data_IF_867817328122
#
_entry.id   IF_867817328122
#
_cell.length_a   1.000
_cell.length_b   1.000
_cell.length_c   1.000
_cell.angle_alpha   90.00
_cell.angle_beta   90.00
_cell.angle_gamma   90.00
#
_symmetry.space_group_name_H-M   'P 1'
#
loop_
_entity.id
_entity.type
_entity.pdbx_description
1 polymer ?
#
# COMPACT_ATOMS: atom_id res chain seq x y z
N UNK A 1 0.96 3.34 -29.18
CA UNK A 1 0.80 4.50 -27.94
C UNK A 1 0.71 3.57 -26.60
N UNK A 2 1.75 3.47 -25.80
CA UNK A 2 1.41 2.30 -24.45
C UNK A 2 0.45 3.10 -23.77
N UNK A 3 0.16 2.26 -23.38
CA UNK A 3 -2.05 2.63 -22.61
C UNK A 3 -1.21 3.46 -21.43
N UNK A 4 -1.98 4.90 -20.76
CA UNK A 4 -1.54 5.27 -19.86
C UNK A 4 -2.72 5.30 -18.74
N UNK A 5 -2.79 5.18 -18.08
CA UNK A 5 -4.03 5.39 -17.08
C UNK A 5 -4.14 6.43 -15.90
N UNK A 6 -5.04 6.58 -15.79
CA UNK A 6 -5.78 7.56 -14.76
C UNK A 6 -5.84 7.38 -13.68
N UNK A 7 -5.41 8.07 -12.96
CA UNK A 7 -5.66 7.43 -11.14
C UNK A 7 -6.05 9.05 -10.92
N UNK A 8 -7.29 8.86 -9.52
CA UNK A 8 -7.55 9.76 -8.63
C UNK A 8 -7.65 9.67 -7.22
N UNK A 9 -7.64 10.68 -6.26
CA UNK A 9 -7.38 10.09 -5.16
C UNK A 9 -8.41 10.94 -4.15
N UNK A 10 -8.66 9.87 -3.22
CA UNK A 10 -9.88 10.79 -2.22
C UNK A 10 -9.02 10.99 -1.11
N UNK A 11 -9.38 11.21 -0.21
CA UNK A 11 -8.34 11.84 1.55
C UNK A 11 -9.31 12.04 2.55
N UNK A 12 -9.70 11.17 3.76
CA UNK A 12 -10.10 12.31 4.32
C UNK A 12 -9.45 13.28 5.46
N UNK A 13 -9.70 13.89 6.63
CA UNK A 13 -9.26 15.29 7.32
C UNK A 13 -8.09 14.52 7.92
N UNK A 14 -8.35 13.46 8.25
CA UNK A 14 -6.83 12.91 9.46
C UNK A 14 -6.17 13.35 9.03
N UNK A 15 -4.38 13.78 9.79
CA UNK A 15 -3.38 13.78 9.21
C UNK A 15 -3.13 12.47 8.55
N UNK A 16 -3.09 11.51 9.24
CA UNK A 16 -2.66 10.19 8.85
C UNK A 16 -2.80 9.80 7.73
N UNK A 17 -4.74 10.21 7.38
CA UNK A 17 -5.31 9.47 5.41
C UNK A 17 -4.18 10.80 4.58
N UNK A 18 -3.92 11.83 4.96
CA UNK A 18 -3.05 12.83 4.37
C UNK A 18 -1.58 12.44 3.55
N UNK A 19 -1.22 12.41 5.16
CA UNK A 19 0.12 11.76 5.02
C UNK A 19 0.48 10.24 3.97
N UNK A 20 -0.51 9.38 4.17
CA UNK A 20 -0.77 8.50 3.50
C UNK A 20 -0.91 8.58 1.58
N UNK A 21 -2.01 9.90 1.66
CA UNK A 21 -1.72 10.05 0.27
C UNK A 21 -0.76 10.39 -0.26
N UNK A 22 -0.19 11.53 0.25
CA UNK A 22 1.22 12.46 0.13
C UNK A 22 2.39 11.15 -0.46
N UNK A 23 2.08 10.23 0.95
CA UNK A 23 3.30 9.03 0.40
C UNK A 23 2.83 8.50 -1.13
N UNK A 24 2.16 8.21 -1.04
CA UNK A 24 1.02 7.20 -2.25
C UNK A 24 1.52 8.28 -3.81
N UNK A 25 1.31 9.53 -3.40
CA UNK A 25 1.58 10.01 -4.87
C UNK A 25 2.97 10.44 -5.08
N UNK A 26 3.60 10.90 -3.85
CA UNK A 26 5.09 11.22 -3.71
C UNK A 26 5.61 9.90 -4.67
N UNK A 27 5.68 8.50 -4.57
CA UNK A 27 5.48 7.08 -4.28
C UNK A 27 6.04 7.20 -6.31
N UNK A 28 4.39 8.10 -6.86
CA UNK A 28 4.06 7.74 -7.90
C UNK A 28 4.88 8.68 -9.00
N UNK A 29 5.11 9.73 -8.37
CA UNK A 29 5.70 11.20 -9.09
C UNK A 29 7.25 10.92 -9.08
N UNK A 30 8.27 10.08 -8.59
CA UNK A 30 8.98 9.65 -8.48
C UNK A 30 10.15 11.10 -7.54
N UNK A 31 9.01 12.07 -6.38
CA UNK A 31 9.36 13.04 -6.15
C UNK A 31 10.68 13.23 -5.78
N UNK A 32 11.66 14.25 -5.78
CA UNK A 32 12.93 14.14 -5.20
C UNK A 32 12.84 14.81 -3.92
N UNK A 33 12.17 15.31 -3.38
CA UNK A 33 12.00 15.48 -1.63
C UNK A 33 11.81 13.95 -1.24
N UNK A 34 10.80 13.03 -1.65
CA UNK A 34 10.36 11.84 -1.87
C UNK A 34 11.79 10.58 -1.27
N UNK A 35 13.08 11.25 -2.39
CA UNK A 35 14.47 10.26 -1.99
C UNK A 35 15.07 10.84 -0.93
N UNK A 36 15.09 12.15 -0.63
CA UNK A 36 15.64 12.68 0.65
C UNK A 36 15.65 11.70 1.60
N UNK A 37 14.47 10.63 1.84
CA UNK A 37 14.25 9.74 3.07
C UNK A 37 15.54 9.11 3.73
N UNK A 38 16.27 8.69 2.72
CA UNK A 38 17.80 7.94 3.14
C UNK A 38 18.36 8.91 3.88
N UNK A 39 18.78 10.01 3.47
CA UNK A 39 19.83 10.91 3.90
C UNK A 39 19.22 11.88 5.47
N UNK A 40 17.61 12.16 5.68
CA UNK A 40 16.99 12.62 6.62
C UNK A 40 16.74 11.18 8.05
N UNK A 41 16.65 10.21 7.73
CA UNK A 41 16.28 9.48 8.53
C UNK A 41 17.63 9.10 9.89
N UNK A 42 17.61 8.44 10.64
CA UNK A 42 18.74 8.16 11.59
C UNK A 42 19.47 7.53 11.24
N UNK A 43 19.44 6.34 10.25
CA UNK A 43 20.77 5.98 9.93
C UNK A 43 21.52 6.23 8.75
N UNK A 44 20.93 7.51 8.02
CA UNK A 44 22.05 8.15 7.13
C UNK A 44 22.45 7.36 5.98
N UNK A 45 21.63 6.70 5.56
CA UNK A 45 22.48 6.66 4.16
C UNK A 45 22.60 7.03 2.65
N UNK A 46 23.95 6.91 2.36
CA UNK A 46 24.35 8.05 1.22
C UNK A 46 23.26 7.70 0.00
N UNK A 47 22.89 8.71 -0.25
CA UNK A 47 22.01 8.32 -1.73
C UNK A 47 22.79 7.98 -2.57
N UNK A 48 22.80 6.63 -3.63
CA UNK A 48 23.00 6.36 -4.51
C UNK A 48 22.22 6.21 -5.87
N UNK A 49 20.78 7.25 -5.76
CA UNK A 49 20.10 7.04 -6.81
C UNK A 49 18.88 6.45 -7.42
N UNK A 50 18.88 5.37 -6.56
CA UNK A 50 18.22 4.30 -7.01
C UNK A 50 17.21 4.31 -7.23
N UNK A 51 16.36 5.59 -7.52
CA UNK A 51 14.93 5.55 -7.87
C UNK A 51 15.61 6.55 -9.16
N UNK A 52 16.69 6.67 -9.99
CA UNK A 52 16.73 7.74 -10.60
C UNK A 52 16.02 7.18 -12.38
N UNK A 53 16.22 5.83 -12.54
CA UNK A 53 15.75 4.38 -13.86
C UNK A 53 13.48 4.69 -13.44
N UNK A 54 13.28 4.98 -12.37
CA UNK A 54 11.83 4.87 -11.96
C UNK A 54 11.14 5.79 -13.12
N UNK A 55 9.71 5.31 -13.41
CA UNK A 55 9.36 5.77 -14.00
C UNK A 55 8.14 6.71 -13.60
N UNK A 56 8.33 7.87 -13.67
CA UNK A 56 7.47 9.04 -13.16
C UNK A 56 6.13 9.21 -13.65
N UNK A 57 5.19 9.18 -12.84
CA UNK A 57 3.99 9.50 -13.27
C UNK A 57 2.86 10.33 -12.96
N UNK A 58 2.92 11.39 -12.77
CA UNK A 58 2.87 12.23 -12.65
C UNK A 58 1.87 13.02 -13.40
N UNK A 59 2.02 12.55 -14.97
CA UNK A 59 0.63 12.71 -15.44
C UNK A 59 -0.37 11.53 -15.57
N UNK A 60 -0.40 10.86 -15.00
CA UNK A 60 -1.17 9.64 -14.52
C UNK A 60 -1.97 10.32 -13.37
N UNK A 61 -1.89 11.09 -11.83
CA UNK A 61 -2.72 11.85 -11.25
C UNK A 61 -3.19 12.61 -11.88
N UNK A 62 -4.90 12.63 -11.72
CA UNK A 62 -5.66 13.60 -12.38
C UNK A 62 -6.30 15.06 -11.21
N UNK A 63 -6.58 13.88 -10.41
CA UNK A 63 -6.91 14.93 -9.04
C UNK A 63 -6.51 14.34 -7.76
N UNK A 64 -6.84 14.78 -6.67
CA UNK A 64 -5.87 14.76 -5.15
C UNK A 64 -6.97 15.49 -4.36
N UNK A 65 -8.01 15.00 -3.78
CA UNK A 65 -8.95 16.01 -3.26
C UNK A 65 -8.93 15.11 -1.69
N UNK A 66 -9.23 16.22 -0.57
CA UNK A 66 -9.39 15.94 0.57
C UNK A 66 -11.28 16.15 0.54
N UNK A 67 -11.93 14.96 1.11
CA UNK A 67 -13.14 14.50 1.29
C UNK A 67 -13.39 14.85 3.47
N UNK A 68 -14.59 15.29 3.62
CA UNK A 68 -15.13 15.30 4.93
C UNK A 68 -14.33 16.85 5.67
N UNK A 69 -14.07 17.89 5.40
CA UNK A 69 -13.86 18.91 6.11
C UNK A 69 -15.17 19.32 6.82
N UNK A 70 -15.35 19.20 8.02
CA UNK A 70 -16.26 19.70 8.55
C UNK A 70 -17.51 18.88 8.65
N UNK A 71 -17.91 17.41 8.40
CA UNK A 71 -18.40 17.11 8.53
C UNK A 71 -19.33 16.43 9.92
N UNK A 72 -20.35 16.40 10.03
CA UNK A 72 -21.25 16.36 11.55
C UNK A 72 -21.01 14.98 11.54
N UNK A 73 -21.24 14.35 13.10
CA UNK A 73 -21.17 13.00 13.27
C UNK A 73 -21.71 12.08 12.55
N UNK A 74 -22.85 13.18 12.34
CA UNK A 74 -24.27 12.36 11.53
C UNK A 74 -24.33 13.05 10.33
N UNK A 75 -24.53 12.29 9.07
CA UNK A 75 -24.95 12.79 7.73
C UNK A 75 -26.12 12.22 7.51
N UNK A 76 -27.27 12.92 7.37
CA UNK A 76 -28.49 12.47 6.19
C UNK A 76 -28.54 12.44 5.15
N UNK A 77 -27.64 13.32 4.37
CA UNK A 77 -27.32 12.84 2.46
C UNK A 77 -25.89 13.40 2.30
N UNK A 78 -25.36 11.93 2.71
CA UNK A 78 -23.87 11.89 2.34
C UNK A 78 -23.26 12.15 1.26
N UNK A 79 -24.09 12.23 0.18
CA UNK A 79 -24.32 12.64 -1.81
C UNK A 79 -23.49 14.33 -1.35
N UNK A 80 -24.21 15.12 -0.61
CA UNK A 80 -23.97 16.50 -0.25
C UNK A 80 -22.52 16.90 0.21
N UNK A 81 -21.78 15.80 0.69
CA UNK A 81 -20.20 15.59 0.86
C UNK A 81 -19.25 15.40 -0.01
N UNK A 82 -20.07 14.40 -1.14
CA UNK A 82 -19.12 14.16 -2.67
C UNK A 82 -19.08 15.19 -3.48
N UNK A 83 -17.31 15.45 -4.24
CA UNK A 83 -18.11 16.02 -5.73
C UNK A 83 -18.86 16.22 -6.24
N UNK A 84 -19.74 17.08 -7.06
CA UNK A 84 -20.44 16.95 -8.24
C UNK A 84 -19.85 16.31 -9.12
N UNK A 85 -18.92 16.23 -9.45
CA UNK A 85 -18.39 15.95 -10.68
C UNK A 85 -16.53 15.69 -10.68
N UNK A 86 -16.24 14.47 -10.94
CA UNK A 86 -14.85 14.60 -10.61
C UNK A 86 -14.42 14.01 -12.26
N UNK A 87 -12.83 14.32 -12.83
CA UNK A 87 -12.02 14.06 -14.16
C UNK A 87 -12.38 12.16 -14.19
N UNK A 88 -12.64 12.47 -15.54
CA UNK A 88 -12.32 10.64 -15.84
C UNK A 88 -11.48 9.94 -15.59
N UNK A 89 -11.47 8.69 -14.81
CA UNK A 89 -9.88 8.42 -14.71
C UNK A 89 -10.34 6.70 -14.40
N UNK A 90 -9.42 6.11 -14.57
CA UNK A 90 -9.09 4.55 -14.76
C UNK A 90 -9.32 4.16 -13.24
N UNK A 91 -8.54 4.12 -12.78
CA UNK A 91 -8.06 3.61 -11.00
C UNK A 91 -8.74 5.35 -10.05
N UNK A 92 -9.53 4.71 -8.79
CA UNK A 92 -9.36 5.58 -7.30
C UNK A 92 -9.04 5.21 -5.83
N UNK A 93 -7.91 5.69 -5.70
CA UNK A 93 -7.95 5.02 -4.42
C UNK A 93 -8.41 5.77 -3.41
N UNK A 94 -8.85 5.71 -2.32
CA UNK A 94 -9.71 6.22 -1.34
C UNK A 94 -9.25 5.97 0.15
N UNK A 95 -8.87 7.22 0.60
CA UNK A 95 -7.77 6.42 2.09
C UNK A 95 -8.64 7.32 3.13
N UNK A 96 -9.56 6.45 3.93
CA UNK A 96 -9.72 6.55 5.34
C UNK A 96 -10.97 7.63 5.34
N UNK A 97 -11.94 8.16 4.02
CA UNK A 97 -12.60 9.05 4.16
C UNK A 97 -13.90 8.22 5.08
N UNK A 98 -14.56 9.94 5.45
CA UNK A 98 -15.95 9.09 6.97
C UNK A 98 -17.30 7.79 6.21
N UNK A 99 -17.21 7.25 6.72
CA UNK A 99 -17.60 5.97 6.95
C UNK A 99 -19.18 5.87 6.29
N UNK A 100 -19.75 7.10 6.41
CA UNK A 100 -21.03 6.76 5.67
C UNK A 100 -20.81 8.01 4.16
N UNK A 101 -19.73 8.01 4.00
CA UNK A 101 -19.22 8.82 2.74
C UNK A 101 -18.40 7.23 1.91
N UNK A 102 -18.25 6.51 2.70
CA UNK A 102 -17.83 5.26 2.11
C UNK A 102 -19.27 4.38 1.76
N UNK A 103 -20.02 4.46 2.86
CA UNK A 103 -21.27 3.59 2.24
C UNK A 103 -21.84 4.10 0.72
N UNK A 104 -21.86 5.31 0.78
CA UNK A 104 -22.43 5.91 -1.06
C UNK A 104 -21.08 5.98 -1.97
N UNK A 105 -19.82 5.33 -1.71
CA UNK A 105 -19.43 5.82 -2.98
C UNK A 105 -19.96 5.03 -4.07
N UNK A 106 -20.16 3.42 -3.92
CA UNK A 106 -20.31 2.78 -4.91
C UNK A 106 -21.73 2.97 -5.75
N UNK A 107 -22.81 3.97 -5.12
CA UNK A 107 -23.70 4.43 -5.96
C UNK A 107 -22.90 5.64 -6.82
N UNK A 108 -22.60 6.33 -5.96
CA UNK A 108 -21.69 7.80 -6.60
C UNK A 108 -20.77 7.56 -7.61
N UNK A 109 -20.04 6.21 -7.72
CA UNK A 109 -19.40 5.64 -8.35
C UNK A 109 -19.56 4.87 -10.03
N UNK A 110 -21.47 4.39 -9.75
CA UNK A 110 -22.00 3.87 -10.77
C UNK A 110 -21.51 3.82 -12.39
N UNK A 111 -21.80 5.51 -13.05
CA UNK A 111 -21.84 5.55 -14.32
C UNK A 111 -20.77 6.80 -14.42
N UNK A 112 -19.49 6.58 -13.60
CA UNK A 112 -18.33 7.37 -14.22
C UNK A 112 -16.90 6.37 -14.94
N UNK A 113 -17.54 5.05 -14.87
CA UNK A 113 -16.59 4.09 -15.74
C UNK A 113 -15.15 4.17 -15.09
N UNK A 114 -15.43 3.67 -13.96
CA UNK A 114 -14.09 4.15 -13.30
C UNK A 114 -13.71 2.03 -13.42
N UNK A 115 -12.92 1.78 -13.40
CA UNK A 115 -12.19 -0.19 -13.52
C UNK A 115 -12.18 -0.21 -12.08
N UNK A 116 -11.82 0.45 -11.28
CA UNK A 116 -11.23 -0.51 -10.26
C UNK A 116 -10.80 1.09 -9.21
N UNK A 117 -11.74 0.29 -7.66
CA UNK A 117 -11.43 1.28 -6.62
C UNK A 117 -10.71 0.14 -5.53
N UNK A 118 -9.47 1.65 -4.67
CA UNK A 118 -8.38 0.84 -3.97
C UNK A 118 -8.62 2.12 -2.76
N UNK A 119 -8.88 0.77 -1.63
CA UNK A 119 -9.77 1.29 -0.24
C UNK A 119 -8.67 0.79 0.43
N UNK A 120 -7.42 1.63 1.18
CA UNK A 120 -6.26 0.99 1.73
C UNK A 120 -7.04 1.09 3.64
N UNK A 121 -6.74 0.14 4.72
CA UNK A 121 -6.96 0.50 5.54
C UNK A 121 -5.59 -0.03 6.54
N UNK A 122 -5.45 1.66 6.86
CA UNK A 122 -3.81 1.32 7.74
C UNK A 122 -4.49 1.89 9.26
N UNK A 123 -5.40 1.96 8.99
CA UNK A 123 -6.24 1.87 10.54
C UNK A 123 -7.28 1.07 11.20
N UNK A 124 -7.38 0.54 11.80
CA UNK A 124 -8.39 -0.55 11.88
C UNK A 124 -9.76 0.27 11.93
N UNK A 125 -10.10 1.83 12.36
CA UNK A 125 -11.29 2.93 12.77
C UNK A 125 -11.47 3.25 11.41
N UNK A 126 -11.04 2.88 10.14
CA UNK A 126 -11.08 3.81 8.94
C UNK A 126 -12.27 2.87 8.33
N UNK A 127 -12.14 1.59 8.06
CA UNK A 127 -13.43 0.57 7.61
C UNK A 127 -13.65 -0.72 8.48
N UNK A 128 -14.70 -0.53 9.53
CA UNK A 128 -15.28 -1.47 9.96
C UNK A 128 -15.43 -2.89 10.01
N UNK A 129 -15.29 -3.91 10.32
CA UNK A 129 -15.29 -4.82 8.81
C UNK A 129 -16.97 -5.24 8.39
N UNK A 130 -18.45 -4.85 8.62
CA UNK A 130 -19.27 -4.68 8.37
C UNK A 130 -19.29 -4.25 7.35
N UNK A 131 -18.82 -2.57 7.73
CA UNK A 131 -19.12 -1.56 6.25
C UNK A 131 -18.04 -2.59 5.42
N UNK A 132 -17.22 -3.01 5.76
CA UNK A 132 -16.20 -3.42 4.34
C UNK A 132 -16.65 -4.03 3.52
N UNK A 133 -17.44 -5.32 4.38
CA UNK A 133 -18.55 -6.19 3.52
C UNK A 133 -19.50 -5.87 2.68
N UNK A 134 -20.33 -4.65 3.52
CA UNK A 134 -21.41 -4.51 2.20
C UNK A 134 -21.27 -3.50 1.52
N UNK A 135 -19.38 -2.90 1.53
CA UNK A 135 -19.45 -1.62 -0.01
C UNK A 135 -19.12 -2.34 -0.78
N UNK A 136 -18.05 -3.55 -0.39
CA UNK A 136 -17.56 -4.35 -1.63
C UNK A 136 -18.56 -5.06 -2.01
N UNK A 137 -19.83 -6.10 -1.43
CA UNK A 137 -20.89 -6.01 -2.40
C UNK A 137 -21.46 -5.08 -2.99
N UNK A 138 -21.51 -4.03 -2.73
CA UNK A 138 -22.28 -2.87 -3.51
C UNK A 138 -21.72 -2.85 -4.61
N UNK A 139 -19.78 -2.70 -4.31
CA UNK A 139 -18.75 -2.56 -5.86
C UNK A 139 -19.27 -3.83 -6.84
N UNK A 140 -19.16 -4.79 -6.12
CA UNK A 140 -19.64 -6.10 -6.81
C UNK A 140 -20.99 -6.33 -7.67
N UNK A 141 -22.00 -6.03 -7.18
CA UNK A 141 -23.75 -5.67 -8.07
C UNK A 141 -22.95 -4.20 -8.85
N UNK A 142 -22.27 -3.19 -8.92
CA UNK A 142 -22.44 -2.29 -9.71
C UNK A 142 -21.25 -2.94 -10.98
N UNK A 143 -20.80 -4.30 -11.03
CA UNK A 143 -19.28 -4.70 -12.03
C UNK A 143 -18.02 -3.33 -11.50
N UNK A 144 -18.22 -3.13 -10.17
CA UNK A 144 -17.41 -2.48 -10.14
C UNK A 144 -15.61 -2.87 -9.76
N UNK A 145 -14.70 -2.94 -10.08
CA UNK A 145 -14.01 -4.28 -9.02
C UNK A 145 -13.17 -2.94 -7.59
N UNK A 146 -13.32 -3.66 -6.67
CA UNK A 146 -12.64 -2.79 -5.62
C UNK A 146 -11.44 -4.12 -4.71
N UNK A 147 -10.97 -3.40 -4.15
CA UNK A 147 -9.90 -4.02 -3.13
C UNK A 147 -9.75 -3.13 -1.70
N UNK A 148 -9.57 -3.95 -0.56
CA UNK A 148 -9.56 -3.23 0.63
C UNK A 148 -7.94 -3.80 1.29
N UNK A 149 -6.82 -3.38 0.96
CA UNK A 149 -5.64 -4.31 1.45
C UNK A 149 -5.15 -3.44 2.65
N UNK A 150 -4.78 -4.71 3.57
CA UNK A 150 -5.11 -4.23 4.88
C UNK A 150 -3.59 -5.53 5.51
N UNK A 151 -2.35 -4.33 5.41
CA UNK A 151 -1.77 -3.02 5.19
C UNK A 151 -2.03 -2.60 3.59
N UNK A 152 -2.08 -1.60 2.99
CA UNK A 152 -1.91 -1.38 2.00
C UNK A 152 -1.01 -2.35 1.11
N UNK A 153 0.55 -2.11 1.79
CA UNK A 153 1.06 -3.19 1.13
C UNK A 153 0.99 -5.00 1.35
N UNK A 154 -0.22 -4.75 1.46
CA UNK A 154 -0.36 -6.44 0.91
C UNK A 154 -1.24 -6.80 -0.17
N UNK A 155 -1.47 -5.48 -0.90
CA UNK A 155 -2.16 -5.90 -2.15
C UNK A 155 -1.18 -6.48 -3.21
N UNK A 156 -1.27 -7.48 -3.60
CA UNK A 156 -0.41 -8.96 -4.39
C UNK A 156 -1.61 -9.20 -5.44
N UNK A 157 -1.08 -9.69 -6.68
CA UNK A 157 -1.76 -10.48 -8.01
C UNK A 157 -1.87 -11.66 -7.36
N UNK A 158 -0.97 -12.53 -6.49
CA UNK A 158 -1.32 -13.91 -6.07
C UNK A 158 -1.66 -13.62 -4.02
N UNK A 159 -3.25 -14.33 -3.93
CA UNK A 159 -3.56 -14.26 -2.60
C UNK A 159 -2.91 -15.31 -1.61
N UNK A 160 -1.74 -14.86 -0.79
CA UNK A 160 -0.92 -15.61 0.27
C UNK A 160 -2.08 -15.44 1.41
N UNK A 161 -1.00 -16.16 2.33
CA UNK A 161 -2.15 -16.14 3.93
C UNK A 161 -2.21 -14.88 4.55
N UNK A 162 -1.36 -13.99 4.09
CA UNK A 162 -1.82 -12.62 4.81
C UNK A 162 -2.46 -11.69 4.29
N UNK A 163 -2.54 -11.96 2.78
CA UNK A 163 -3.53 -11.32 2.17
C UNK A 163 -4.85 -11.47 2.06
N UNK A 164 -5.33 -13.19 2.25
CA UNK A 164 -6.54 -13.10 2.33
C UNK A 164 -7.37 -12.42 3.06
N UNK A 165 -6.67 -12.25 4.14
CA UNK A 165 -7.29 -11.59 5.56
C UNK A 165 -7.43 -10.41 5.46
N UNK A 166 -6.40 -9.68 5.09
CA UNK A 166 -6.10 -8.19 4.75
C UNK A 166 -6.91 -7.82 3.36
N UNK A 167 -6.67 -8.49 2.61
CA UNK A 167 -6.91 -8.38 1.17
C UNK A 167 -8.46 -8.70 0.10
N UNK A 168 -9.29 -7.88 1.20
CA UNK A 168 -10.77 -8.50 0.15
C UNK A 168 -10.78 -8.14 -1.22
N UNK A 169 -11.14 -9.00 -2.06
CA UNK A 169 -11.45 -8.96 -3.67
C UNK A 169 -12.63 -8.52 -3.88
N UNK A 170 -13.29 -7.80 -4.88
CA UNK A 170 -14.35 -8.44 -6.00
C UNK A 170 -14.03 -9.84 -6.55
N UNK A 171 -14.91 -10.51 -6.83
CA UNK A 171 -15.12 -11.57 -7.74
C UNK A 171 -14.33 -11.73 -9.23
N UNK A 172 -14.19 -10.52 -9.67
CA UNK A 172 -13.21 -10.14 -10.75
C UNK A 172 -12.33 -8.74 -10.24
N UNK A 173 -10.85 -9.50 -10.21
CA UNK A 173 -9.94 -8.53 -9.98
C UNK A 173 -8.82 -8.04 -11.02
N UNK A 174 -9.44 -8.41 -12.22
CA UNK A 174 -7.98 -8.34 -13.44
C UNK A 174 -7.86 -6.63 -13.64
N UNK A 175 -8.53 -5.90 -12.85
CA UNK A 175 -8.63 -4.37 -13.24
C UNK A 175 -7.10 -3.94 -11.99
N UNK A 176 -7.54 -5.05 -10.92
CA UNK A 176 -6.53 -4.60 -9.95
C UNK A 176 -5.27 -5.18 -10.16
N UNK A 177 -5.22 -5.96 -10.85
CA UNK A 177 -3.79 -6.55 -11.15
C UNK A 177 -3.16 -6.01 -12.14
N UNK A 178 -3.83 -5.48 -13.18
CA UNK A 178 -3.48 -4.07 -14.28
C UNK A 178 -3.13 -3.00 -13.36
N UNK A 179 -3.66 -2.46 -12.39
CA UNK A 179 -3.18 -1.41 -11.68
C UNK A 179 -1.71 -1.76 -10.91
N UNK A 180 -1.72 -3.27 -10.44
CA UNK A 180 -0.36 -3.32 -9.64
C UNK A 180 0.84 -3.43 -10.88
N UNK A 181 0.02 -4.29 -12.04
CA UNK A 181 1.36 -4.44 -13.28
C UNK A 181 2.00 -3.25 -13.41
N UNK A 182 0.41 -1.89 -14.20
CA UNK A 182 1.44 -0.74 -14.54
C UNK A 182 1.91 0.19 -13.50
N UNK A 183 1.46 0.32 -12.04
CA UNK A 183 2.49 1.03 -11.51
C UNK A 183 3.61 0.54 -10.77
N UNK A 184 3.89 -0.89 -10.82
CA UNK A 184 4.61 -1.20 -10.00
C UNK A 184 4.39 -0.92 -8.08
N UNK A 185 3.37 -0.64 -7.86
CA UNK A 185 3.12 -0.64 -6.39
C UNK A 185 1.60 -1.89 -5.42
N UNK A 186 2.59 -2.51 -4.41
CA UNK A 186 1.88 -3.61 -3.97
C UNK A 186 2.30 -4.21 -2.98
N UNK A 187 2.10 -4.82 -2.65
CA UNK A 187 3.35 -6.29 -1.85
C UNK A 187 4.97 -5.99 -2.44
N UNK A 188 5.43 -5.75 -1.78
CA UNK A 188 7.32 -5.30 -2.46
C UNK A 188 7.99 -6.66 -3.23
N UNK A 189 8.66 -6.75 -4.08
CA UNK A 189 9.28 -7.55 -4.82
C UNK A 189 10.24 -7.18 -4.89
N UNK A 190 11.66 -7.56 -4.89
CA UNK A 190 13.00 -7.30 -4.64
C UNK A 190 13.62 -8.22 -5.35
N UNK A 191 15.26 -7.77 -5.78
CA UNK A 191 15.84 -8.38 -6.24
C UNK A 191 17.27 -8.30 -5.94
N UNK A 192 18.24 -8.75 -6.22
CA UNK A 192 19.75 -8.63 -5.05
C UNK A 192 20.54 -9.12 -6.23
N UNK A 193 21.82 -8.55 -6.42
CA UNK A 193 22.90 -8.84 -6.81
C UNK A 193 23.78 -9.23 -5.47
N UNK A 194 24.71 -10.47 -5.40
CA UNK A 194 25.10 -10.86 -4.38
C UNK A 194 26.72 -11.05 -4.79
N UNK A 195 27.36 -11.20 -3.32
CA UNK A 195 29.17 -11.49 -3.95
C UNK A 195 28.88 -13.09 -4.50
N UNK A 196 30.23 -12.94 -4.85
CA UNK A 196 30.62 -14.24 -5.66
C UNK A 196 30.67 -15.65 -4.53
N UNK A 197 30.65 -15.25 -3.19
CA UNK A 197 30.66 -16.51 -2.41
C UNK A 197 29.48 -16.56 -1.92
N UNK A 198 28.02 -15.84 -2.33
CA UNK A 198 26.58 -15.30 -1.99
C UNK A 198 26.66 -14.70 -0.60
N UNK A 199 27.40 -14.53 0.51
CA UNK A 199 27.07 -14.26 1.95
C UNK A 199 27.27 -12.70 1.57
N UNK A 200 27.48 -11.49 0.75
CA UNK A 200 27.07 -10.49 1.00
C UNK A 200 26.23 -9.64 -0.30
N UNK A 201 25.34 -8.33 0.01
CA UNK A 201 24.37 -7.95 -0.79
C UNK A 201 25.11 -6.96 -1.40
N UNK A 202 25.54 -7.10 -2.57
CA UNK A 202 26.31 -6.18 -3.18
C UNK A 202 25.48 -5.03 -3.98
N UNK A 203 24.56 -5.40 -4.29
CA UNK A 203 23.04 -4.23 -4.86
C UNK A 203 22.42 -4.83 -4.90
N UNK A 204 21.00 -3.45 -4.72
CA UNK A 204 19.31 -3.87 -4.18
C UNK A 204 18.79 -2.93 -5.31
N UNK A 205 17.63 -4.34 -5.84
CA UNK A 205 16.34 -3.60 -6.60
C UNK A 205 15.24 -3.40 -6.36
N UNK A 206 14.44 -2.67 -6.08
CA UNK A 206 13.26 -2.55 -6.12
C UNK A 206 12.24 -2.79 -7.68
N UNK A 207 11.74 -4.10 -7.52
CA UNK A 207 10.57 -4.66 -8.83
C UNK A 207 9.20 -4.18 -8.72
N UNK A 208 9.00 -4.27 -7.06
CA UNK A 208 7.72 -3.46 -7.04
C UNK A 208 7.85 -3.16 -5.25
N UNK A 209 7.36 -2.06 -5.43
CA UNK A 209 7.27 -1.26 -4.31
C UNK A 209 6.09 -1.32 -3.09
N UNK A 210 6.24 -1.03 -1.69
CA UNK A 210 5.53 -0.73 -1.03
C UNK A 210 4.75 0.70 -1.50
N UNK A 211 3.08 0.79 -1.22
CA UNK A 211 2.72 1.75 -1.60
C UNK A 211 3.82 3.27 -1.25
N UNK A 212 4.13 3.23 0.11
CA UNK A 212 4.57 4.32 0.77
C UNK A 212 5.92 4.24 0.35
N UNK A 213 6.27 3.82 -0.38
CA UNK A 213 8.01 3.91 -0.99
C UNK A 213 8.90 3.16 -0.16
N UNK A 214 8.50 3.01 1.08
CA UNK A 214 9.53 2.16 2.83
C UNK A 214 10.15 1.19 1.84
N UNK A 215 9.87 0.20 1.21
CA UNK A 215 10.95 -1.11 0.44
C UNK A 215 12.00 -0.26 -0.39
N UNK A 216 12.04 0.72 -1.08
CA UNK A 216 13.52 1.45 -1.77
C UNK A 216 14.47 2.21 -0.21
N UNK A 217 13.66 2.50 0.86
CA UNK A 217 14.90 3.09 1.91
C UNK A 217 15.11 1.53 2.98
N UNK A 218 14.04 0.37 2.76
CA UNK A 218 15.12 -0.61 3.84
C UNK A 218 15.47 -1.64 2.73
N UNK A 219 15.84 -1.28 1.21
CA UNK A 219 16.58 -2.58 0.68
C UNK A 219 18.44 -1.73 0.98
N UNK A 220 18.13 -0.58 0.35
CA UNK A 220 19.45 0.75 0.69
C UNK A 220 20.08 0.64 2.07
N UNK A 221 19.26 0.20 3.65
CA UNK A 221 19.99 -0.44 4.55
C UNK A 221 20.43 -2.21 4.35
N UNK A 222 20.13 -2.67 3.53
CA UNK A 222 21.02 -3.88 2.95
C UNK A 222 21.98 -4.23 2.60
N UNK A 223 22.35 -2.73 1.57
CA UNK A 223 22.98 -2.41 0.24
C UNK A 223 24.46 -2.78 1.74
N UNK A 224 25.21 -3.35 0.62
CA UNK A 224 26.87 -3.68 0.97
C UNK A 224 27.03 -4.49 2.48
N UNK A 225 25.95 -5.49 2.59
CA UNK A 225 26.00 -5.75 4.02
C UNK A 225 25.94 -7.56 3.91
N UNK A 226 26.72 -8.24 4.91
CA UNK A 226 26.85 -9.59 4.93
C UNK A 226 25.19 -10.17 5.17
N UNK A 227 25.09 -11.11 4.15
CA UNK A 227 23.44 -11.91 4.34
C UNK A 227 23.40 -12.39 5.81
N UNK A 228 24.36 -13.22 6.43
CA UNK A 228 24.44 -13.80 7.58
C UNK A 228 25.61 -14.22 8.09
N UNK A 229 26.37 -13.95 8.81
CA UNK A 229 26.83 -14.94 10.06
C UNK A 229 25.79 -15.27 11.20
N UNK A 230 24.80 -14.58 10.49
CA UNK A 230 23.46 -14.81 11.76
C UNK A 230 21.95 -14.11 11.46
N UNK A 231 21.04 -15.19 11.12
CA UNK A 231 19.61 -14.78 10.59
C UNK A 231 19.41 -14.43 11.05
N UNK A 232 19.25 -13.94 12.69
CA UNK A 232 19.44 -13.04 13.36
C UNK A 232 19.22 -11.19 12.67
N UNK A 233 20.60 -11.28 12.38
CA UNK A 233 21.06 -9.99 12.33
C UNK A 233 20.46 -9.42 10.74
N UNK A 234 20.09 -10.19 10.10
CA UNK A 234 19.44 -9.71 9.17
C UNK A 234 17.65 -9.21 9.16
N UNK A 235 16.96 -10.36 9.35
CA UNK A 235 15.89 -9.90 10.13
C UNK A 235 15.97 -8.63 11.30
N UNK A 236 16.59 -8.18 12.23
CA UNK A 236 16.94 -7.23 12.94
C UNK A 236 17.09 -5.75 11.89
N UNK A 237 18.19 -6.07 10.58
CA UNK A 237 18.58 -4.77 9.94
C UNK A 237 17.06 -4.55 9.71
N UNK A 238 16.17 -5.60 8.59
CA UNK A 238 14.96 -5.14 8.01
C UNK A 238 13.95 -4.09 8.92
N UNK A 239 13.75 -5.07 10.12
CA UNK A 239 12.69 -4.44 11.22
C UNK A 239 13.59 -3.08 11.73
N UNK A 240 14.69 -2.90 11.75
CA UNK A 240 15.21 -1.62 12.44
C UNK A 240 14.77 -0.68 10.90
N UNK A 241 15.09 -0.56 9.66
CA UNK A 241 14.84 -0.21 8.64
C UNK A 241 13.63 0.27 8.54
N UNK A 242 12.62 -0.97 8.65
CA UNK A 242 11.25 -0.39 8.56
C UNK A 242 10.81 0.01 9.59
N UNK A 243 10.71 0.35 11.09
CA UNK A 243 10.44 0.84 12.22
C UNK A 243 10.96 2.37 11.96
N UNK A 244 12.20 2.69 11.31
CA UNK A 244 13.36 3.88 10.94
C UNK A 244 12.34 4.62 9.84
N UNK A 245 11.74 4.07 9.05
CA UNK A 245 10.64 4.75 8.10
C UNK A 245 8.92 5.11 8.82
N UNK A 246 8.76 6.14 8.10
CA UNK A 246 7.78 6.70 8.64
C UNK A 246 6.37 6.20 8.07
N UNK A 247 6.17 4.90 8.91
CA UNK A 247 4.73 3.81 8.05
C UNK A 247 3.41 4.42 8.66
N UNK A 248 2.69 4.55 7.89
CA UNK A 248 0.77 5.08 8.56
C UNK A 248 0.70 4.07 8.95
N UNK A 249 0.90 3.24 8.96
CA UNK A 249 0.04 1.70 9.51
C UNK A 249 0.24 1.64 11.33
N UNK A 250 -1.04 1.53 11.41
CA UNK A 250 -1.52 1.41 12.82
C UNK A 250 -0.96 0.58 14.16
N UNK A 251 0.10 0.87 15.08
CA UNK A 251 0.41 -0.20 16.07
C UNK A 251 -0.62 -0.51 16.89
N UNK A 252 -2.02 -0.32 16.50
CA UNK A 252 -3.40 -0.94 17.53
C UNK A 252 -3.33 -1.82 16.47
N UNK A 253 -3.85 -2.93 17.74
CA UNK A 253 -4.08 -4.71 17.56
C UNK A 253 -5.69 -4.74 16.51
N UNK A 254 -5.28 -5.05 15.62
CA UNK A 254 -6.86 -5.23 14.59
C UNK A 254 -7.05 -7.04 14.93
N UNK A 255 -8.37 -6.54 15.38
CA UNK A 255 -9.20 -8.30 15.56
C UNK A 255 -9.43 -8.95 14.57
N UNK A 256 -9.05 -9.10 13.06
CA UNK A 256 -9.28 -9.78 11.96
C UNK A 256 -7.82 -10.27 12.30
N UNK A 257 -6.60 -9.17 11.90
CA UNK A 257 -5.41 -9.75 11.62
C UNK A 257 -4.61 -10.68 12.65
N UNK A 258 -5.26 -10.20 14.34
CA UNK A 258 -4.79 -11.04 15.43
C UNK A 258 -3.27 -9.86 15.50
N UNK A 259 -3.01 -9.34 15.17
CA UNK A 259 -1.57 -8.39 15.26
C UNK A 259 -1.70 -6.76 14.69
N UNK A 260 -0.69 -5.94 14.78
CA UNK A 260 -1.37 -4.53 14.27
C UNK A 260 -1.24 -4.97 12.75
N UNK A 261 -1.38 -3.83 12.10
CA UNK A 261 -1.50 -3.56 10.81
C UNK A 261 0.09 -3.40 9.99
N UNK A 262 0.67 -2.67 11.35
CA UNK A 262 2.15 -2.38 11.04
C UNK A 262 2.81 -3.76 11.08
N UNK A 263 3.10 -4.32 12.11
CA UNK A 263 3.59 -5.78 11.95
C UNK A 263 3.56 -6.54 10.81
N UNK A 264 1.97 -6.57 10.33
CA UNK A 264 2.13 -7.31 8.94
C UNK A 264 2.96 -6.53 7.88
N UNK A 265 2.88 -5.31 7.42
CA UNK A 265 3.67 -4.82 7.15
C UNK A 265 5.08 -4.77 7.04
N UNK A 266 5.84 -4.90 7.85
CA UNK A 266 6.88 -5.58 8.52
C UNK A 266 7.39 -7.14 8.20
N UNK A 267 6.20 -7.79 8.13
CA UNK A 267 6.10 -9.75 7.68
C UNK A 267 6.46 -9.47 6.48
N UNK A 268 5.52 -8.46 5.49
CA UNK A 268 5.23 -8.75 4.15
C UNK A 268 6.66 -8.38 3.41
N UNK A 269 7.67 -6.79 3.85
CA UNK A 269 8.66 -6.64 3.29
C UNK A 269 10.04 -7.52 3.46
N UNK A 270 9.96 -8.24 4.89
CA UNK A 270 10.72 -9.35 5.29
C UNK A 270 10.67 -10.44 4.57
N UNK A 271 9.67 -11.09 4.21
CA UNK A 271 9.45 -12.27 3.76
C UNK A 271 9.72 -12.28 2.15
N UNK A 272 9.24 -10.69 1.57
CA UNK A 272 10.49 -10.76 0.56
C UNK A 272 11.71 -10.57 0.26
N UNK A 273 12.34 -9.96 1.21
CA UNK A 273 14.05 -10.36 0.99
C UNK A 273 14.53 -11.26 1.52
N UNK A 274 13.54 -11.78 2.35
CA UNK A 274 14.22 -13.55 2.54
C UNK A 274 13.71 -14.43 1.32
N UNK A 275 12.58 -14.50 0.83
CA UNK A 275 12.26 -15.70 -0.18
C UNK A 275 13.40 -14.82 -1.37
N UNK A 276 13.83 -14.28 -1.78
CA UNK A 276 14.63 -13.86 -3.20
C UNK A 276 16.24 -13.82 -2.63
N UNK A 277 16.60 -14.18 -1.16
CA UNK A 277 17.51 -15.08 -0.96
C UNK A 277 17.70 -16.07 -0.66
N UNK A 278 16.04 -17.18 -1.27
CA UNK A 278 16.19 -18.39 -1.14
C UNK A 278 15.94 -18.85 0.22
N UNK A 279 16.02 -17.99 1.40
CA UNK A 279 15.77 -18.05 2.70
C UNK A 279 14.25 -18.71 3.49
N UNK A 280 14.39 -19.97 4.42
CA UNK A 280 12.60 -19.89 4.50
C UNK A 280 12.19 -18.42 5.58
N UNK A 281 10.56 -18.51 4.62
CA UNK A 281 10.09 -17.53 5.09
C UNK A 281 9.40 -17.38 6.74
N UNK A 282 9.77 -15.89 7.27
CA UNK A 282 9.37 -15.75 8.56
C UNK A 282 7.89 -16.46 8.83
N UNK A 283 8.15 -16.90 9.76
CA UNK A 283 6.83 -17.67 10.10
C UNK A 283 6.04 -16.40 11.47
N UNK A 284 5.30 -15.63 10.24
CA UNK A 284 4.74 -14.50 11.99
C UNK A 284 3.53 -14.86 12.88
N UNK A 285 3.27 -14.53 13.58
CA UNK A 285 2.42 -15.12 14.65
C UNK A 285 1.82 -15.93 14.17
N UNK A 286 1.36 -17.27 14.03
CA UNK A 286 0.06 -18.51 13.19
C UNK A 286 -0.93 -17.31 13.45
N UNK A 287 -1.44 -16.97 12.32
CA UNK A 287 -3.16 -16.22 12.45
C UNK A 287 -4.16 -16.96 12.52
N UNK A 288 -4.89 -17.24 13.64
CA UNK A 288 -5.84 -18.42 13.55
C UNK A 288 -7.36 -17.69 12.32
N UNK A 289 -6.99 -18.04 10.96
CA UNK A 289 -8.60 -18.05 10.21
C UNK A 289 -9.94 -18.09 11.40
N UNK A 290 -10.37 -17.36 11.54
CA UNK A 290 -11.66 -17.21 11.61
C UNK A 290 -12.66 -17.13 10.51
N UNK A 291 -13.17 -17.85 9.98
CA UNK A 291 -13.86 -17.79 8.68
C UNK A 291 -15.26 -16.78 9.25
N UNK A 292 -15.43 -15.80 8.49
CA UNK A 292 -16.93 -14.39 8.89
C UNK A 292 -17.89 -16.24 9.07
#
# INVERSE_FOLDING_TARGET
MEKQYKIGIFYGPDPDTEMLAQKFVGNLINDDEFCKACELLEQKVKCDHCREHLRNFSSSVYFYDKLGENIPDFIENPEDFLPKTIPPVDFLMVVGIHQDLLSELPEYLKDKKIKAVIIPIENPKWVPPGLQVQVLEDFERLEIQAAFPKPYCAMSKELNEYNKVGFNLTKKHDNIIEFIDYYKIGEPIVSFILSDDGKSILDTCVLQSAPCGSTFYILQQLKAKYINDDELSLNERISKAHHSYPCNASMDKDLILKDSILHIGGILVRNAVRNELGLKEHEGRKMAYVAP
#
